data_IF_976592803112
#
_entry.id   IF_976592803112
#
_cell.length_a   1.000
_cell.length_b   1.000
_cell.length_c   1.000
_cell.angle_alpha   90.00
_cell.angle_beta   90.00
_cell.angle_gamma   90.00
#
_symmetry.space_group_name_H-M   'P 1'
#
loop_
_entity.id
_entity.type
_entity.pdbx_description
1 polymer ?
#
# COMPACT_ATOMS: atom_id res chain seq x y z
N UNK A 1 -8.96 3.76 -6.97
CA UNK A 1 -9.47 2.55 -6.01
C UNK A 1 -7.97 2.19 -5.39
N UNK A 2 -8.59 1.34 -4.66
CA UNK A 2 -6.96 0.67 -3.57
C UNK A 2 -7.08 -0.86 -3.38
N UNK A 3 -6.38 -1.28 -3.57
CA UNK A 3 -6.39 -3.09 -3.32
C UNK A 3 -5.63 -3.37 -2.10
N UNK A 4 -5.98 -4.14 -0.82
CA UNK A 4 -5.57 -3.85 0.41
C UNK A 4 -5.88 -4.96 0.89
N UNK A 5 -4.47 -5.46 1.81
CA UNK A 5 -4.56 -6.76 2.72
C UNK A 5 -2.77 -7.32 2.98
N UNK A 6 -3.00 -8.20 3.82
CA UNK A 6 -1.56 -8.70 3.60
C UNK A 6 -1.08 -9.29 2.56
N UNK A 7 0.35 -9.49 2.44
CA UNK A 7 0.88 -9.95 1.56
C UNK A 7 0.20 -11.32 1.13
N UNK A 8 0.66 -12.32 -0.15
CA UNK A 8 0.01 -13.20 -0.49
C UNK A 8 -1.50 -13.73 -0.69
N UNK A 9 -2.37 -12.42 -0.35
CA UNK A 9 -3.88 -12.47 -0.40
C UNK A 9 -4.64 -12.53 -1.77
N UNK A 10 -3.85 -12.34 -2.67
CA UNK A 10 -3.66 -12.24 -3.81
C UNK A 10 -4.04 -10.95 -4.54
N UNK A 11 -3.92 -9.87 -3.76
CA UNK A 11 -4.23 -8.46 -4.99
C UNK A 11 -3.62 -8.29 -6.10
N UNK A 12 -2.29 -8.60 -6.45
CA UNK A 12 -2.23 -8.16 -8.03
C UNK A 12 -2.83 -9.18 -8.98
N UNK A 13 -3.48 -10.61 -8.52
CA UNK A 13 -4.33 -11.13 -9.58
C UNK A 13 -5.61 -10.30 -9.93
N UNK A 14 -6.51 -9.68 -8.46
CA UNK A 14 -7.42 -9.09 -9.07
C UNK A 14 -7.62 -7.83 -9.35
N UNK A 15 -6.53 -6.91 -9.21
CA UNK A 15 -5.75 -5.74 -9.77
C UNK A 15 -6.27 -5.57 -11.15
N UNK A 16 -4.93 -7.17 -11.75
CA UNK A 16 -4.95 -7.63 -13.15
C UNK A 16 -6.41 -7.75 -13.67
N UNK A 17 -7.33 -8.55 -12.93
CA UNK A 17 -8.81 -8.60 -13.36
C UNK A 17 -9.92 -7.56 -13.72
N UNK A 18 -9.33 -7.14 -12.83
CA UNK A 18 -10.49 -5.20 -13.09
C UNK A 18 -9.73 -4.27 -13.48
N UNK A 19 -8.29 -4.58 -13.86
CA UNK A 19 -8.04 -3.78 -14.98
C UNK A 19 -8.38 -3.96 -16.71
N UNK A 20 -8.31 -5.57 -16.76
CA UNK A 20 -8.57 -5.76 -18.02
C UNK A 20 -10.33 -5.90 -18.57
N UNK A 21 -11.01 -5.78 -17.18
CA UNK A 21 -12.17 -5.67 -17.32
C UNK A 21 -12.87 -4.42 -17.31
N UNK A 22 -12.21 -3.16 -16.98
CA UNK A 22 -12.18 -1.92 -16.69
C UNK A 22 -11.67 -0.95 -18.72
N UNK A 23 -10.91 -2.14 -19.37
CA UNK A 23 -10.33 -1.93 -20.21
C UNK A 23 -10.93 -2.14 -21.61
N UNK A 24 -11.89 -3.22 -20.95
CA UNK A 24 -12.63 -4.19 -22.20
C UNK A 24 -13.75 -2.65 -22.50
N UNK A 25 -14.28 -2.56 -21.06
CA UNK A 25 -15.11 -0.91 -21.27
C UNK A 25 -14.61 -0.18 -22.27
N UNK A 26 -13.35 0.17 -22.56
CA UNK A 26 -13.12 1.34 -23.38
C UNK A 26 -12.44 2.22 -22.22
N UNK A 27 -12.17 1.95 -20.50
CA UNK A 27 -11.77 3.12 -20.07
C UNK A 27 -10.29 3.64 -19.90
N UNK A 28 -9.67 4.17 -19.76
CA UNK A 28 -8.26 4.50 -19.63
C UNK A 28 -8.06 3.69 -18.32
N UNK A 29 -7.25 3.15 -17.76
CA UNK A 29 -6.64 2.56 -16.24
C UNK A 29 -5.17 3.08 -16.28
N UNK A 30 -4.65 3.51 -14.73
CA UNK A 30 -3.74 3.37 -14.35
C UNK A 30 -3.71 2.70 -13.22
N UNK A 31 -2.46 1.81 -13.52
CA UNK A 31 -2.04 0.53 -11.87
C UNK A 31 -1.09 1.30 -12.09
N UNK A 32 -0.84 1.01 -10.38
CA UNK A 32 0.39 1.51 -9.77
C UNK A 32 0.43 0.87 -8.22
N UNK A 33 1.12 1.16 -7.85
CA UNK A 33 1.75 0.69 -6.10
C UNK A 33 2.21 1.50 -5.59
N UNK A 34 2.29 1.72 -4.34
CA UNK A 34 3.14 2.12 -2.97
C UNK A 34 3.85 0.80 -2.03
N UNK A 35 4.67 1.17 -1.42
CA UNK A 35 5.89 1.90 -1.96
C UNK A 35 5.91 1.91 -3.55
N UNK A 36 6.75 2.71 -4.49
CA UNK A 36 7.59 2.47 -5.60
C UNK A 36 7.00 2.83 -6.45
N UNK A 37 5.71 3.42 -6.80
CA UNK A 37 5.30 4.20 -7.90
C UNK A 37 5.91 5.19 -8.79
N UNK A 38 6.97 5.71 -8.33
CA UNK A 38 7.30 6.59 -9.13
C UNK A 38 9.38 6.31 -8.80
N UNK A 39 10.12 6.91 -9.72
CA UNK A 39 11.62 6.59 -10.06
C UNK A 39 12.17 7.14 -8.33
N UNK A 40 11.55 8.03 -7.18
CA UNK A 40 12.31 8.50 -6.31
C UNK A 40 11.17 7.25 -5.01
N UNK A 41 10.02 6.97 -5.57
CA UNK A 41 9.43 5.61 -4.97
C UNK A 41 10.25 4.39 -4.76
N UNK A 42 10.68 3.87 -5.85
CA UNK A 42 11.72 2.84 -6.32
C UNK A 42 12.71 2.50 -5.13
N UNK A 43 13.72 4.15 -4.89
CA UNK A 43 14.71 4.37 -4.14
C UNK A 43 14.11 3.82 -2.60
N UNK A 44 13.30 4.85 -2.32
CA UNK A 44 12.60 4.69 -1.09
C UNK A 44 11.94 3.38 -0.54
N UNK A 45 11.46 2.65 -1.88
CA UNK A 45 11.03 1.17 -1.73
C UNK A 45 12.26 0.06 -1.43
N UNK A 46 13.22 0.45 -1.87
CA UNK A 46 14.45 -0.43 -1.46
C UNK A 46 15.27 -0.23 -0.21
N UNK A 47 15.24 1.08 0.82
CA UNK A 47 15.39 1.43 1.75
C UNK A 47 14.64 0.85 3.05
N UNK A 48 12.74 0.92 2.41
CA UNK A 48 12.23 0.59 3.19
C UNK A 48 11.87 -0.88 3.48
N UNK A 49 12.40 -1.62 2.30
CA UNK A 49 12.03 -3.33 2.40
C UNK A 49 13.43 -4.19 2.14
N UNK A 50 14.64 -3.57 2.02
CA UNK A 50 15.80 -3.76 2.14
C UNK A 50 17.35 -3.21 2.89
N UNK A 51 16.64 -2.32 3.15
CA UNK A 51 17.71 -1.16 4.09
C UNK A 51 17.52 -1.65 5.43
N UNK A 52 18.79 -0.75 6.22
CA UNK A 52 18.78 -0.94 7.83
C UNK A 52 17.26 -0.63 8.41
N UNK A 53 17.10 -1.35 9.70
CA UNK A 53 16.40 -0.99 10.18
C UNK A 53 16.14 0.74 10.52
N UNK A 54 14.57 1.06 11.05
CA UNK A 54 15.14 2.70 11.17
C UNK A 54 13.63 2.64 12.37
N UNK A 55 13.93 4.12 12.93
CA UNK A 55 12.92 4.05 13.84
C UNK A 55 11.50 4.06 13.14
N UNK A 56 10.57 3.99 13.97
CA UNK A 56 9.09 4.06 13.46
C UNK A 56 8.60 5.33 13.14
N UNK A 57 8.70 6.59 13.59
CA UNK A 57 8.79 7.48 13.00
C UNK A 57 9.18 7.74 11.04
N UNK A 58 10.68 7.09 11.27
CA UNK A 58 11.62 7.71 10.42
C UNK A 58 10.87 6.55 8.96
N UNK A 59 10.50 5.30 9.20
CA UNK A 59 9.79 4.75 8.40
C UNK A 59 8.37 5.33 7.84
N UNK A 60 7.09 5.67 8.61
CA UNK A 60 5.96 6.37 8.43
C UNK A 60 6.59 7.54 7.38
N UNK A 61 7.46 8.58 7.97
CA UNK A 61 7.73 9.73 6.90
C UNK A 61 8.22 9.11 5.66
N UNK A 62 8.92 8.13 5.58
CA UNK A 62 9.50 7.37 4.06
C UNK A 62 8.60 6.78 3.22
N UNK A 63 7.70 6.45 3.92
CA UNK A 63 6.07 5.98 3.19
C UNK A 63 5.55 7.49 3.00
N UNK A 64 5.30 8.35 3.71
CA UNK A 64 4.59 9.19 3.55
C UNK A 64 5.20 10.28 2.47
N UNK A 65 6.57 10.12 2.22
CA UNK A 65 7.51 10.85 0.94
C UNK A 65 7.47 10.22 -0.25
N UNK A 66 7.05 8.85 0.11
CA UNK A 66 7.03 8.06 -1.07
C UNK A 66 5.33 8.64 -1.75
N UNK A 67 4.73 8.39 -0.95
CA UNK A 67 2.85 8.62 -1.35
C UNK A 67 2.46 9.82 -2.09
N UNK A 68 3.43 11.09 -1.16
CA UNK A 68 3.28 12.48 -1.38
C UNK A 68 4.11 12.79 -3.21
N UNK A 69 5.05 11.81 -3.10
CA UNK A 69 5.81 12.04 -4.61
C UNK A 69 4.70 11.16 -5.52
N UNK A 70 4.10 10.17 -5.59
CA UNK A 70 3.68 9.35 -6.02
C UNK A 70 2.30 9.81 -6.71
N UNK A 71 1.73 10.47 -5.75
CA UNK A 71 0.21 11.83 -5.77
C UNK A 71 0.60 12.75 -6.71
N UNK A 72 1.60 13.40 -6.44
CA UNK A 72 1.65 14.25 -7.65
C UNK A 72 1.90 14.11 -8.68
N UNK A 73 2.80 13.02 -9.11
CA UNK A 73 3.34 12.87 -10.72
C UNK A 73 2.84 11.72 -10.95
N UNK A 74 1.96 10.51 -10.40
CA UNK A 74 1.06 9.75 -10.69
C UNK A 74 -0.46 9.80 -10.76
N UNK A 75 -0.94 9.76 -9.91
CA UNK A 75 -2.02 9.78 -9.43
C UNK A 75 -3.13 10.66 -9.80
N UNK A 76 -2.88 12.42 -9.29
CA UNK A 76 -3.37 13.45 -9.76
C UNK A 76 -3.52 13.53 -11.06
N UNK A 77 -2.52 13.78 -12.32
CA UNK A 77 -2.35 13.81 -13.65
C UNK A 77 -3.44 12.42 -13.88
N UNK A 78 -3.45 11.50 -13.64
CA UNK A 78 -4.30 10.48 -14.12
C UNK A 78 -5.79 10.60 -14.01
N UNK A 79 -5.75 11.09 -12.85
CA UNK A 79 -7.37 11.49 -12.33
C UNK A 79 -7.98 12.87 -13.26
N UNK A 80 -6.63 13.52 -13.40
CA UNK A 80 -7.40 14.93 -14.12
C UNK A 80 -7.67 14.63 -15.37
N UNK A 81 -6.89 13.61 -15.77
CA UNK A 81 -7.55 13.46 -17.52
C UNK A 81 -9.05 12.43 -17.74
N UNK A 82 -9.39 11.79 -16.26
CA UNK A 82 -10.82 11.39 -16.32
C UNK A 82 -9.95 9.72 -16.34
N UNK A 83 -9.05 8.94 -16.60
CA UNK A 83 -8.68 8.12 -16.24
C UNK A 83 -8.65 7.06 -15.10
N UNK A 84 -9.38 5.87 -14.78
CA UNK A 84 -9.20 4.96 -13.64
C UNK A 84 -8.23 4.72 -12.92
N UNK A 85 -7.65 5.10 -11.56
CA UNK A 85 -6.26 4.71 -11.06
C UNK A 85 -6.95 3.41 -9.98
N UNK A 86 -6.35 2.58 -10.27
CA UNK A 86 -5.84 1.11 -9.43
C UNK A 86 -4.63 0.92 -8.61
N UNK A 87 -4.79 1.52 -7.27
CA UNK A 87 -3.60 1.29 -6.70
C UNK A 87 -3.29 0.32 -5.80
N UNK A 88 -2.34 -0.52 -5.81
CA UNK A 88 -1.84 -1.67 -5.04
C UNK A 88 -1.00 -1.03 -3.63
N UNK A 89 -1.79 -1.33 -2.20
CA UNK A 89 -1.69 -0.28 -1.19
C UNK A 89 -2.21 0.89 -1.16
N UNK A 90 -2.25 1.70 -0.30
CA UNK A 90 -2.19 3.42 -0.62
C UNK A 90 -2.15 3.83 1.19
N UNK A 91 -3.30 4.69 1.81
CA UNK A 91 -3.18 4.94 3.35
C UNK A 91 -3.57 3.66 4.03
N UNK A 92 -4.57 3.13 3.57
CA UNK A 92 -4.63 2.22 4.48
C UNK A 92 -3.67 0.97 4.81
N UNK A 93 -2.92 0.95 4.54
CA UNK A 93 -1.56 0.17 4.60
C UNK A 93 -0.69 0.32 5.19
N UNK A 94 -0.88 1.95 5.52
CA UNK A 94 -0.30 2.62 6.12
C UNK A 94 -0.19 2.32 7.88
N UNK A 95 -1.87 2.83 8.08
CA UNK A 95 -2.52 2.24 8.95
C UNK A 95 -2.60 1.19 9.82
N UNK A 96 -2.64 0.51 8.66
CA UNK A 96 -2.34 -1.27 9.30
C UNK A 96 -1.09 -2.08 9.87
N UNK A 97 -0.19 -1.44 8.85
CA UNK A 97 1.17 -1.81 8.94
C UNK A 97 2.11 -0.66 10.23
N UNK A 98 1.87 0.41 10.41
CA UNK A 98 2.68 1.14 10.90
C UNK A 98 2.23 1.39 12.58
N UNK A 99 0.85 1.84 12.70
CA UNK A 99 -0.17 1.82 13.79
C UNK A 99 -0.39 1.15 15.10
N UNK A 100 0.11 0.27 14.43
CA UNK A 100 0.14 -1.62 15.49
C UNK A 100 1.30 -1.34 16.54
N UNK A 101 2.27 -0.79 16.65
CA UNK A 101 3.66 0.16 17.51
C UNK A 101 3.41 0.83 18.47
N UNK A 102 3.93 0.82 19.75
CA UNK A 102 3.65 1.70 20.84
C UNK A 102 4.07 2.98 20.66
N UNK A 103 4.91 3.46 19.82
CA UNK A 103 5.60 4.64 19.16
C UNK A 103 4.08 5.72 18.50
N UNK A 104 3.58 5.38 17.68
CA UNK A 104 2.67 6.30 16.42
C UNK A 104 1.17 5.12 16.73
N UNK A 105 0.54 6.42 17.03
CA UNK A 105 -1.25 6.27 16.94
C UNK A 105 -1.95 6.10 15.35
N UNK A 106 -2.70 5.86 15.83
CA UNK A 106 -3.76 5.54 13.77
C UNK A 106 -3.93 6.91 13.72
N UNK A 107 -3.95 7.72 14.46
CA UNK A 107 -4.32 9.25 14.00
C UNK A 107 -3.12 10.21 13.94
N UNK A 108 -2.10 10.02 14.37
CA UNK A 108 -0.48 10.07 13.78
C UNK A 108 -0.53 9.86 12.66
N UNK A 109 -0.60 8.20 12.20
CA UNK A 109 -0.35 7.75 11.11
C UNK A 109 -1.57 8.72 9.55
N UNK A 110 -2.82 8.74 10.29
CA UNK A 110 -3.80 9.51 9.40
C UNK A 110 -3.34 10.95 9.09
N UNK A 111 -2.88 11.78 10.01
CA UNK A 111 -3.09 13.15 9.65
C UNK A 111 -1.46 12.75 9.00
N UNK A 112 -0.09 12.68 9.17
CA UNK A 112 0.88 12.66 8.06
C UNK A 112 0.48 11.93 6.53
N UNK A 113 -0.33 11.09 6.73
CA UNK A 113 -0.78 10.65 4.91
C UNK A 113 -1.98 11.52 4.58
N UNK A 114 -2.68 11.65 5.48
CA UNK A 114 -3.76 13.21 5.03
C UNK A 114 -2.71 14.52 4.47
N UNK A 115 -2.00 14.94 5.28
CA UNK A 115 -1.25 15.64 4.88
C UNK A 115 -0.25 16.00 3.66
N UNK A 116 0.59 14.45 3.43
CA UNK A 116 1.65 13.87 2.40
C UNK A 116 0.51 13.91 0.49
N UNK A 117 -0.77 13.46 1.48
CA UNK A 117 -1.97 13.77 -0.49
C UNK A 117 -2.36 14.75 -0.69
N UNK A 118 -2.68 15.75 0.32
CA UNK A 118 -3.81 16.96 0.07
C UNK A 118 -5.06 16.37 0.56
N UNK A 119 -5.20 15.10 1.21
CA UNK A 119 -6.45 14.76 1.72
C UNK A 119 -7.10 13.44 0.71
N UNK A 120 -5.87 13.54 -0.24
CA UNK A 120 -6.84 12.62 -1.57
C UNK A 120 -7.13 11.18 -1.26
N UNK A 121 -8.70 11.15 -0.81
CA UNK A 121 -8.82 9.35 -0.26
C UNK A 121 -9.25 8.62 -1.23
N UNK A 122 -8.78 7.01 -1.74
CA UNK A 122 -9.70 6.21 -2.72
C UNK A 122 -11.10 6.81 -2.71
N UNK A 123 -11.81 6.77 -3.56
CA UNK A 123 -13.08 6.31 -3.81
C UNK A 123 -13.79 5.25 -3.36
N UNK A 124 -12.94 3.97 -3.52
CA UNK A 124 -13.51 2.52 -3.24
C UNK A 124 -11.85 1.89 -2.84
N UNK A 125 -11.91 1.47 -1.33
CA UNK A 125 -10.73 0.40 -1.30
C UNK A 125 -11.56 -1.03 -1.18
N UNK A 126 -10.66 -1.75 -1.81
CA UNK A 126 -11.02 -3.37 -1.71
C UNK A 126 -9.99 -4.12 -0.88
N UNK A 127 -10.18 -4.12 0.42
CA UNK A 127 -9.50 -5.88 1.60
C UNK A 127 -9.73 -7.02 0.80
N UNK A 128 -8.72 -7.24 0.70
CA UNK A 128 -8.71 -8.96 0.24
C UNK A 128 -8.45 -9.56 1.58
N UNK A 129 -9.15 -10.16 2.64
CA UNK A 129 -9.02 -11.16 3.48
C UNK A 129 -8.52 -12.32 3.66
N UNK A 130 -7.71 -12.67 3.76
CA UNK A 130 -7.30 -14.36 4.51
C UNK A 130 -6.71 -15.24 5.82
N UNK A 131 -6.62 -15.92 6.10
CA UNK A 131 -5.60 -15.99 7.39
C UNK A 131 -4.48 -15.91 7.06
N UNK A 132 -3.74 -15.65 7.60
CA UNK A 132 -2.41 -15.52 7.85
C UNK A 132 -1.18 -16.60 6.94
N UNK A 133 -1.82 -17.74 7.25
CA UNK A 133 -1.28 -19.01 7.63
C UNK A 133 -1.45 -19.58 6.27
N UNK A 134 -2.64 -19.33 5.45
CA UNK A 134 -3.15 -19.71 3.78
C UNK A 134 -1.96 -18.89 3.34
N UNK A 135 -2.05 -17.42 3.19
CA UNK A 135 -1.35 -16.06 2.38
C UNK A 135 -0.08 -16.26 2.66
N UNK A 136 0.75 -17.03 3.43
CA UNK A 136 2.14 -17.43 3.72
C UNK A 136 2.27 -18.52 2.95
N UNK A 137 1.65 -19.66 3.08
CA UNK A 137 1.67 -20.82 1.73
C UNK A 137 1.76 -20.64 0.43
N UNK A 138 1.10 -19.28 -0.02
CA UNK A 138 1.28 -18.44 -1.50
C UNK A 138 2.34 -18.21 -2.19
N UNK A 139 3.30 -17.65 -0.92
CA UNK A 139 4.39 -17.04 -0.85
C UNK A 139 5.49 -17.81 -1.49
N UNK A 140 6.34 -17.89 -3.00
CA UNK A 140 7.25 -18.67 -3.52
C UNK A 140 8.19 -17.59 -3.69
N UNK A 141 8.60 -17.13 -2.80
CA UNK A 141 9.23 -15.94 -3.06
C UNK A 141 10.41 -15.85 -1.53
N UNK A 142 11.50 -14.83 -2.28
CA UNK A 142 12.77 -14.51 -0.68
C UNK A 142 11.35 -13.38 -0.31
N UNK A 143 11.52 -13.81 1.01
CA UNK A 143 10.55 -12.30 1.88
C UNK A 143 11.89 -11.18 2.26
N UNK A 144 10.94 -10.28 2.01
CA UNK A 144 11.56 -9.10 2.28
C UNK A 144 11.06 -8.71 3.67
N UNK A 145 12.07 -7.13 4.05
CA UNK A 145 12.23 -6.92 5.76
C UNK A 145 10.81 -7.29 6.56
N UNK A 146 9.79 -6.82 5.24
CA UNK A 146 8.68 -6.53 6.26
C UNK A 146 7.62 -7.30 6.77
N UNK A 147 7.82 -8.97 5.97
CA UNK A 147 7.79 -10.16 5.03
C UNK A 147 8.30 -11.04 6.24
N UNK A 148 9.16 -11.01 6.37
CA UNK A 148 10.67 -11.21 7.65
C UNK A 148 9.94 -11.30 9.07
N UNK A 149 9.17 -10.42 9.56
CA UNK A 149 8.46 -9.93 10.74
C UNK A 149 7.97 -11.15 11.41
N UNK A 150 7.55 -12.47 10.41
CA UNK A 150 6.96 -13.47 10.63
C UNK A 150 5.52 -13.40 10.95
N UNK A 151 4.71 -14.87 11.06
CA UNK A 151 3.50 -14.88 11.47
C UNK A 151 2.59 -13.89 12.21
N UNK A 152 3.10 -13.45 12.94
CA UNK A 152 2.37 -12.85 13.94
C UNK A 152 2.39 -11.46 13.93
N UNK A 153 3.21 -10.68 13.28
CA UNK A 153 2.91 -9.72 12.81
C UNK A 153 1.94 -9.60 11.58
N UNK A 154 2.11 -10.55 10.52
CA UNK A 154 1.03 -10.60 9.71
C UNK A 154 -0.58 -10.81 10.24
N UNK A 155 -0.76 -11.36 11.40
CA UNK A 155 -2.22 -11.18 12.20
C UNK A 155 -2.48 -9.89 12.75
N UNK A 156 -1.50 -9.76 13.49
CA UNK A 156 -1.85 -8.39 13.97
C UNK A 156 -2.07 -6.85 13.13
N UNK A 157 -1.40 -7.00 11.79
CA UNK A 157 -1.24 -6.45 10.23
C UNK A 157 -3.00 -6.36 10.35
N UNK A 158 -3.19 -8.36 9.88
CA UNK A 158 -4.80 -7.99 9.46
C UNK A 158 -5.69 -7.71 10.16
N UNK A 159 -5.62 -7.58 11.53
CA UNK A 159 -6.44 -7.22 12.16
C UNK A 159 -6.95 -6.31 12.46
N UNK A 160 -5.57 -5.30 12.10
CA UNK A 160 -5.56 -3.55 11.78
C UNK A 160 -6.25 -3.12 10.82
N UNK A 161 -6.39 -4.34 9.43
CA UNK A 161 -7.08 -3.87 8.49
C UNK A 161 -8.48 -4.05 8.60
N UNK A 162 -8.61 -4.99 9.64
CA UNK A 162 -10.16 -5.42 10.27
C UNK A 162 -11.01 -4.43 10.82
N UNK A 163 -10.46 -3.62 11.73
CA UNK A 163 -10.89 -2.50 12.46
C UNK A 163 -11.30 -0.61 12.23
#
# INVERSE_FOLDING_TARGET
MSFEGIDGVGKTTQVEALKDHLQSLGREVVVTREPGGTQLGKTLREILLHGTSVSARTEALLFAADRAQHVAQVIRPALSRGAVVITDRYIDSSLAYQAGGRELTKDDVRTLSEWATDSLWPNRTYLLDMQPEDAFKRLHREQDRMESAGIDFARRTREAFLD
#
